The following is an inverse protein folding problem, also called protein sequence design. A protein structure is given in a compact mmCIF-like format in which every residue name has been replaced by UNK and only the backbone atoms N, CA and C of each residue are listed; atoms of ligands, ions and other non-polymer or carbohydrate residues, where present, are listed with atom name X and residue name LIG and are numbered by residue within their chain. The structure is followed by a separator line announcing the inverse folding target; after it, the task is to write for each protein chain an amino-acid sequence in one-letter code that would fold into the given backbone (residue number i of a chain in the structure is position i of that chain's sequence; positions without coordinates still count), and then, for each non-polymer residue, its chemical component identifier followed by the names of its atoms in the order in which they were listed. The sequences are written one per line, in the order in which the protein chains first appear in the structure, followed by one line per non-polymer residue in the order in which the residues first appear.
data_IF_617865474895
#
_entry.id   IF_617865474895
#
_cell.length_a   1.000
_cell.length_b   1.000
_cell.length_c   1.000
_cell.angle_alpha   90.00
_cell.angle_beta   90.00
_cell.angle_gamma   90.00
#
_symmetry.space_group_name_H-M   'P 1'
#
loop_
_entity.id
_entity.type
_entity.pdbx_description
1 polymer ?
#
# COMPACT_ATOMS: atom_id res chain seq x y z
N UNK A 1 5.10 -11.78 13.12
CA UNK A 1 3.92 -12.35 12.82
C UNK A 1 4.06 -12.89 11.28
N UNK A 2 3.50 -13.98 10.81
CA UNK A 2 3.47 -14.81 9.34
C UNK A 2 3.08 -13.68 8.34
N UNK A 3 1.82 -13.62 8.46
CA UNK A 3 0.79 -12.90 7.70
C UNK A 3 0.08 -12.00 8.13
N UNK A 4 -0.49 -10.73 7.64
CA UNK A 4 -1.25 -9.52 8.51
C UNK A 4 -2.10 -9.69 9.40
N UNK A 5 -2.90 -11.20 9.30
CA UNK A 5 -3.85 -11.14 10.51
C UNK A 5 -5.01 -10.24 9.94
N UNK A 6 -6.48 -10.52 10.59
CA UNK A 6 -7.33 -9.72 10.93
C UNK A 6 -7.11 -8.03 11.21
N UNK A 7 -7.63 -6.92 10.34
CA UNK A 7 -7.19 -5.90 10.19
C UNK A 7 -7.68 -5.02 11.38
N UNK A 8 -7.08 -4.18 11.95
CA UNK A 8 -7.80 -3.22 12.76
C UNK A 8 -8.57 -2.29 11.69
N UNK A 9 -9.79 -1.95 12.08
CA UNK A 9 -10.40 -0.83 11.38
C UNK A 9 -10.70 0.68 12.19
N UNK A 10 -9.99 1.58 11.27
CA UNK A 10 -9.38 2.76 12.22
C UNK A 10 -10.45 4.07 11.35
N UNK A 11 -11.21 4.55 11.48
CA UNK A 11 -11.78 5.50 10.94
C UNK A 11 -11.34 6.53 10.84
N UNK A 12 -10.73 7.52 9.67
CA UNK A 12 -10.52 9.13 9.76
C UNK A 12 -11.36 9.64 8.85
N UNK A 13 -11.03 10.72 9.15
CA UNK A 13 -12.07 12.21 8.80
C UNK A 13 -11.20 13.34 8.17
N UNK A 14 -12.36 13.85 7.65
CA UNK A 14 -11.52 15.09 6.76
C UNK A 14 -10.74 16.05 7.84
N UNK A 15 -9.46 16.59 7.23
CA UNK A 15 -8.52 17.17 8.14
C UNK A 15 -7.72 16.25 9.05
N UNK A 16 -7.66 15.25 9.28
CA UNK A 16 -7.09 14.26 10.10
C UNK A 16 -5.94 13.83 9.27
N UNK A 17 -5.01 13.48 9.86
CA UNK A 17 -3.38 12.50 9.66
C UNK A 17 -3.41 11.65 10.30
N UNK A 18 -2.76 10.84 9.78
CA UNK A 18 -2.43 9.48 10.27
C UNK A 18 -0.94 9.31 9.61
N UNK A 19 0.02 7.93 10.21
CA UNK A 19 1.59 7.32 10.09
C UNK A 19 1.16 5.88 10.07
N UNK A 20 1.95 5.57 8.72
CA UNK A 20 1.83 3.83 8.80
C UNK A 20 3.07 3.35 8.81
N UNK A 21 3.42 2.97 10.19
CA UNK A 21 4.99 2.43 10.42
C UNK A 21 5.68 2.00 9.67
N UNK A 22 7.06 1.78 9.23
CA UNK A 22 7.81 0.94 8.33
C UNK A 22 7.61 -0.42 8.19
N UNK A 23 6.77 -0.73 6.89
CA UNK A 23 6.42 -1.92 6.56
C UNK A 23 5.27 -2.69 7.37
N UNK A 24 4.42 -2.13 7.72
CA UNK A 24 2.93 -2.21 8.09
C UNK A 24 2.32 -3.12 7.22
N UNK A 25 1.48 -3.94 6.85
CA UNK A 25 0.28 -4.52 5.86
C UNK A 25 -0.80 -3.32 6.45
N UNK A 26 -1.58 -2.80 5.59
CA UNK A 26 -2.58 -1.66 5.78
C UNK A 26 -3.27 -1.40 4.73
N UNK A 27 -4.67 -1.15 4.09
CA UNK A 27 -5.47 -0.51 3.57
C UNK A 27 -5.89 0.39 3.52
N UNK A 28 -6.24 1.49 2.86
CA UNK A 28 -6.70 2.69 3.06
C UNK A 28 -8.40 2.31 1.98
N UNK A 29 -9.30 2.72 2.30
CA UNK A 29 -10.60 2.38 2.16
C UNK A 29 -11.90 3.36 2.21
N UNK A 30 -11.97 3.64 0.89
CA UNK A 30 -13.38 5.07 1.75
C UNK A 30 -14.51 4.10 1.48
N UNK A 31 -14.74 4.34 2.64
CA UNK A 31 -16.05 3.33 3.18
C UNK A 31 -17.11 4.20 3.01
N UNK A 32 -17.25 5.77 2.66
CA UNK A 32 -18.16 6.25 2.28
C UNK A 32 -19.25 6.33 1.36
N UNK A 33 -20.28 6.12 0.67
CA UNK A 33 -21.23 5.85 -0.52
C UNK A 33 -21.32 7.02 -1.22
N UNK A 34 -21.61 8.14 -0.74
CA UNK A 34 -21.67 9.27 -1.03
C UNK A 34 -21.02 10.39 -1.52
N UNK A 35 -19.06 10.65 -1.14
CA UNK A 35 -18.42 11.53 -0.84
C UNK A 35 -17.30 10.91 -1.27
N UNK A 36 -16.74 11.69 -2.75
CA UNK A 36 -15.09 10.92 -3.08
C UNK A 36 -14.34 11.47 -1.16
N UNK A 37 -12.91 10.07 -1.40
CA UNK A 37 -12.03 10.82 -0.51
C UNK A 37 -10.84 11.36 -1.36
N UNK A 38 -10.46 12.55 -1.10
CA UNK A 38 -9.11 13.12 -1.48
C UNK A 38 -8.14 13.42 -0.23
N UNK A 39 -6.86 12.74 -0.80
CA UNK A 39 -5.86 12.54 0.14
C UNK A 39 -4.30 13.71 -0.32
N UNK A 40 -3.64 13.54 0.23
CA UNK A 40 -2.74 14.25 -0.15
C UNK A 40 -1.50 13.17 0.29
N UNK A 41 -0.65 12.26 0.25
CA UNK A 41 0.54 11.45 0.19
C UNK A 41 1.70 11.18 -0.03
N UNK A 42 2.58 11.55 1.40
CA UNK A 42 3.96 11.65 1.21
C UNK A 42 4.06 10.17 1.71
N UNK A 43 5.63 10.02 1.09
CA UNK A 43 6.33 8.85 1.07
C UNK A 43 7.81 9.59 1.10
N UNK A 44 8.79 8.56 1.83
CA UNK A 44 9.94 8.51 2.21
C UNK A 44 10.85 7.14 1.16
N UNK A 45 12.01 7.88 1.28
CA UNK A 45 12.80 7.31 -0.09
C UNK A 45 12.31 6.38 -1.75
N UNK A 46 11.74 7.57 -2.37
CA UNK A 46 10.80 7.32 -3.06
C UNK A 46 12.07 6.75 -4.77
N UNK A 47 11.94 6.22 -5.65
CA UNK A 47 10.28 5.76 -6.04
C UNK A 47 10.02 4.38 -4.88
N UNK A 48 8.34 4.66 -4.61
CA UNK A 48 7.99 3.24 -3.89
C UNK A 48 8.03 1.81 -4.76
N UNK A 49 7.95 0.65 -3.14
CA UNK A 49 8.23 -0.22 -4.07
C UNK A 49 7.01 -0.60 -2.81
N UNK A 50 6.48 -1.43 -3.23
CA UNK A 50 4.47 -1.64 -3.29
C UNK A 50 5.31 -3.62 -2.96
N UNK A 51 4.33 -3.70 -1.44
CA UNK A 51 4.27 -5.95 -1.66
C UNK A 51 2.94 -5.74 -1.40
N UNK A 52 2.35 -6.27 -2.59
CA UNK A 52 0.56 -6.62 -2.39
C UNK A 52 0.50 -7.97 -2.42
N UNK A 53 -0.85 -8.28 -1.46
CA UNK A 53 -1.62 -9.17 -1.04
C UNK A 53 -3.01 -9.35 -1.67
N UNK A 54 -2.57 -11.01 -1.80
CA UNK A 54 -4.37 -11.10 -2.22
C UNK A 54 -5.38 -10.84 -1.33
N UNK A 55 -5.01 -11.48 -0.07
CA UNK A 55 -5.93 -11.22 1.19
C UNK A 55 -4.90 -11.50 2.40
N UNK A 56 -5.86 -10.93 3.86
CA UNK A 56 -5.43 -10.95 4.68
C UNK A 56 -4.42 -12.07 5.40
N UNK A 57 -4.31 -13.30 4.86
CA UNK A 57 -3.83 -14.13 5.38
C UNK A 57 -2.87 -14.75 4.71
N UNK A 58 -2.50 -13.88 3.21
CA UNK A 58 -1.15 -14.35 2.72
C UNK A 58 -0.18 -14.04 3.27
N UNK A 59 0.92 -15.08 3.80
CA UNK A 59 1.89 -14.82 4.56
C UNK A 59 2.88 -13.77 4.29
N UNK A 60 3.83 -12.97 4.66
CA UNK A 60 4.62 -11.65 4.41
C UNK A 60 5.45 -12.39 3.14
N UNK A 61 5.89 -13.07 3.45
CA UNK A 61 6.81 -13.37 2.45
C UNK A 61 6.63 -14.50 1.09
N UNK A 62 5.28 -14.25 0.51
CA UNK A 62 4.33 -14.85 -0.27
C UNK A 62 3.63 -13.23 -0.99
N UNK A 63 3.95 -12.50 -0.44
CA UNK A 63 3.55 -10.55 -1.03
C UNK A 63 4.31 -10.61 -2.52
N UNK A 64 3.71 -10.47 -3.54
CA UNK A 64 4.16 -9.83 -4.26
C UNK A 64 4.14 -8.22 -4.62
N UNK A 65 6.06 -8.55 -5.07
CA UNK A 65 6.54 -7.09 -5.28
C UNK A 65 6.03 -6.59 -6.65
N UNK A 66 5.26 -5.27 -6.64
CA UNK A 66 4.82 -4.13 -7.78
C UNK A 66 5.79 -3.16 -7.85
N UNK A 67 6.96 -3.48 -9.01
CA UNK A 67 7.74 -2.48 -9.15
C UNK A 67 8.27 -2.39 -10.17
N UNK A 68 8.37 -1.19 -11.02
CA UNK A 68 7.72 0.10 -10.82
C UNK A 68 6.31 0.07 -10.90
N UNK A 69 5.71 0.70 -9.65
CA UNK A 69 4.38 0.90 -9.26
C UNK A 69 3.67 1.43 -10.43
N UNK A 70 2.42 1.80 -11.05
CA UNK A 70 1.98 1.65 -12.18
C UNK A 70 1.53 3.56 -12.59
N UNK A 71 2.01 4.21 -11.29
CA UNK A 71 2.30 5.29 -11.91
C UNK A 71 3.97 5.62 -12.07
N UNK A 72 4.94 5.15 -12.01
CA UNK A 72 6.27 5.19 -12.37
C UNK A 72 6.52 4.38 -13.79
N UNK A 73 5.47 3.41 -14.18
CA UNK A 73 6.12 2.17 -15.58
C UNK A 73 5.97 3.15 -16.71
N UNK A 74 5.86 4.48 -16.96
CA UNK A 74 6.05 4.98 -18.41
C UNK A 74 7.88 6.08 -18.12
N UNK A 75 7.72 5.76 -16.68
CA UNK A 75 9.32 6.84 -16.27
C UNK A 75 10.89 5.67 -15.95
N UNK A 76 10.28 4.46 -15.24
CA UNK A 76 10.91 3.93 -14.96
C UNK A 76 11.38 2.68 -15.78
N UNK A 77 12.41 2.26 -16.38
CA UNK A 77 12.63 1.01 -16.98
C UNK A 77 12.08 -0.55 -15.38
N UNK A 78 11.46 -1.23 -16.12
CA UNK A 78 11.00 -2.73 -15.99
C UNK A 78 12.27 -3.18 -15.61
N UNK A 79 12.24 -3.89 -14.07
CA UNK A 79 13.39 -4.60 -13.43
C UNK A 79 13.84 -5.53 -14.66
N UNK A 80 15.15 -5.68 -15.03
CA UNK A 80 15.57 -6.77 -15.77
C UNK A 80 15.18 -8.35 -15.04
N UNK A 81 14.04 -9.07 -15.30
CA UNK A 81 14.17 -10.34 -14.72
C UNK A 81 15.91 -11.00 -14.51
N UNK A 82 16.15 -11.10 -13.16
CA UNK A 82 17.39 -11.64 -12.58
C UNK A 82 16.92 -13.03 -12.73
N UNK A 83 17.16 -14.17 -13.57
CA UNK A 83 17.44 -15.20 -13.29
C UNK A 83 18.08 -15.96 -12.79
#
# INVERSE_FOLDING_TARGET
MKYPGQPQEIPVFQNSTFTIPVNDPHQVWNSDEHEDLQVLVIISRPPVKIFTYDDWSVPHTAAKLKFPYFWDEDCLPAPKDEL
#
